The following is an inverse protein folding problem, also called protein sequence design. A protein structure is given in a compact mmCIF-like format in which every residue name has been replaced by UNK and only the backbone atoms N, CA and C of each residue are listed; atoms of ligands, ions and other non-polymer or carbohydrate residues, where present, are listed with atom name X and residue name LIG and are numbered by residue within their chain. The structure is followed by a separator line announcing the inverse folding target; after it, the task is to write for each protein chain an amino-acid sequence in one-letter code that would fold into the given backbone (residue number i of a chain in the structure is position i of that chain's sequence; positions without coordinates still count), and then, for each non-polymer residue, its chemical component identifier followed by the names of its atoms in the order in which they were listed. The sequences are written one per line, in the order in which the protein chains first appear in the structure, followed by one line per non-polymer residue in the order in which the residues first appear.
data_IF_307234800645
#
_entry.id   IF_307234800645
#
_cell.length_a   1.000
_cell.length_b   1.000
_cell.length_c   1.000
_cell.angle_alpha   90.00
_cell.angle_beta   90.00
_cell.angle_gamma   90.00
#
_symmetry.space_group_name_H-M   'P 1'
#
loop_
_entity.id
_entity.type
_entity.pdbx_description
1 polymer ?
#
# COMPACT_ATOMS: atom_id res chain seq x y z
N UNK A 1 -49.49 50.41 -15.91
CA UNK A 1 -49.62 51.13 -17.11
C UNK A 1 -48.76 52.34 -16.72
N UNK A 2 -47.47 52.35 -17.93
CA UNK A 2 -46.55 53.30 -18.50
C UNK A 2 -46.01 54.50 -17.31
N UNK A 3 -44.80 54.16 -17.43
CA UNK A 3 -43.39 54.73 -17.72
C UNK A 3 -43.51 56.18 -18.00
N UNK A 4 -42.55 56.64 -17.07
CA UNK A 4 -41.56 57.64 -17.59
C UNK A 4 -40.56 58.50 -16.78
N UNK A 5 -39.51 58.40 -16.44
CA UNK A 5 -38.17 58.90 -17.96
C UNK A 5 -38.69 60.32 -17.18
N UNK A 6 -37.25 60.99 -16.85
CA UNK A 6 -35.86 61.04 -16.86
C UNK A 6 -35.30 62.80 -15.93
N UNK A 7 -33.88 62.44 -15.65
CA UNK A 7 -32.97 63.70 -15.07
C UNK A 7 -33.64 65.44 -15.45
N UNK A 8 -32.65 65.86 -14.75
CA UNK A 8 -31.80 66.61 -15.10
C UNK A 8 -30.40 66.61 -13.68
N UNK A 9 -29.43 66.80 -14.23
CA UNK A 9 -28.00 67.06 -13.55
C UNK A 9 -27.44 68.30 -12.93
N UNK A 10 -27.17 68.77 -12.03
CA UNK A 10 -26.55 69.40 -11.42
C UNK A 10 -25.58 70.11 -10.75
N UNK A 11 -24.22 70.58 -10.89
CA UNK A 11 -22.93 70.14 -10.67
C UNK A 11 -22.60 70.96 -9.57
N UNK A 12 -21.69 71.09 -8.74
CA UNK A 12 -20.76 72.01 -8.28
C UNK A 12 -20.69 72.36 -6.87
N UNK A 13 -19.83 72.17 -5.33
CA UNK A 13 -19.96 72.58 -4.32
C UNK A 13 -18.35 73.30 -4.11
N UNK A 14 -18.17 74.35 -3.49
CA UNK A 14 -16.79 74.95 -2.82
C UNK A 14 -16.44 74.44 -2.22
N UNK A 15 -15.13 74.67 -2.50
CA UNK A 15 -13.59 75.41 -1.33
C UNK A 15 -13.78 75.11 0.35
N UNK A 16 -12.45 74.65 0.61
CA UNK A 16 -11.59 75.33 1.57
C UNK A 16 -12.31 75.66 3.17
N UNK A 17 -11.48 74.68 3.91
CA UNK A 17 -10.68 75.65 5.16
C UNK A 17 -9.56 74.85 5.84
N UNK A 18 -8.62 75.26 6.01
CA UNK A 18 -7.38 74.76 6.91
C UNK A 18 -7.72 74.60 8.11
N UNK A 19 -7.15 73.61 8.94
CA UNK A 19 -6.41 73.25 9.84
C UNK A 19 -5.14 72.40 9.63
N UNK A 20 -3.74 72.51 10.35
CA UNK A 20 -2.82 72.09 10.76
C UNK A 20 -2.36 71.49 11.40
N UNK A 21 -1.58 70.57 11.09
CA UNK A 21 -0.99 69.27 11.68
C UNK A 21 -0.83 68.75 13.08
N UNK A 22 -1.10 68.20 13.62
CA UNK A 22 0.39 67.76 15.15
C UNK A 22 0.71 66.46 14.21
N UNK A 23 1.89 66.34 14.29
CA UNK A 23 2.83 65.06 14.14
C UNK A 23 3.23 64.32 15.45
N UNK A 24 2.94 63.40 15.60
CA UNK A 24 2.98 62.30 16.66
C UNK A 24 2.67 60.90 16.38
N UNK A 25 3.77 59.70 16.48
CA UNK A 25 3.28 58.41 16.44
C UNK A 25 2.30 57.62 16.13
N UNK A 26 2.20 57.42 14.82
CA UNK A 26 2.16 55.71 14.36
C UNK A 26 2.55 54.94 15.32
N UNK A 27 1.58 54.23 16.24
CA UNK A 27 2.05 52.81 16.39
C UNK A 27 1.89 51.86 15.88
N UNK A 28 2.66 51.18 14.85
CA UNK A 28 2.71 50.19 14.68
C UNK A 28 3.16 49.22 15.02
N UNK A 29 1.73 48.80 15.96
CA UNK A 29 1.37 47.44 16.38
C UNK A 29 1.39 46.51 15.66
N UNK A 30 1.77 46.23 14.51
CA UNK A 30 2.04 44.93 13.60
C UNK A 30 2.74 43.93 14.95
N UNK A 31 1.30 43.01 14.87
CA UNK A 31 1.67 41.86 15.82
C UNK A 31 2.43 40.81 14.69
N UNK A 32 3.63 40.96 15.12
CA UNK A 32 4.54 40.17 14.67
C UNK A 32 3.99 38.60 15.18
N UNK A 33 3.14 37.84 14.43
CA UNK A 33 2.71 36.25 14.87
C UNK A 33 3.62 35.86 14.79
N UNK A 34 4.62 35.09 15.98
CA UNK A 34 5.94 35.33 16.10
C UNK A 34 6.10 33.68 15.15
N UNK A 35 7.01 33.85 13.89
CA UNK A 35 6.97 32.42 13.53
C UNK A 35 7.81 31.50 13.85
N UNK A 36 7.97 31.58 14.78
CA UNK A 36 8.38 30.34 15.61
C UNK A 36 7.77 29.05 15.80
N UNK A 37 7.94 28.59 15.24
CA UNK A 37 7.28 26.85 15.45
C UNK A 37 7.38 26.63 17.03
N UNK A 38 6.67 26.21 17.69
CA UNK A 38 6.93 25.82 19.01
C UNK A 38 7.63 24.75 18.96
N UNK A 39 8.91 23.98 19.21
CA UNK A 39 9.80 23.14 19.47
C UNK A 39 8.88 21.76 20.13
N UNK A 40 7.87 21.29 19.34
CA UNK A 40 7.29 19.95 19.85
C UNK A 40 8.26 19.29 20.36
N UNK A 41 8.55 18.74 21.60
CA UNK A 41 9.13 17.60 22.58
C UNK A 41 8.79 16.34 22.23
N UNK A 42 7.16 16.38 21.63
CA UNK A 42 6.55 15.34 21.66
C UNK A 42 7.24 14.46 20.27
N UNK A 43 8.08 13.38 20.03
CA UNK A 43 8.05 12.74 19.08
C UNK A 43 6.91 12.41 18.52
N UNK A 44 7.02 12.80 16.72
CA UNK A 44 6.30 12.31 16.17
C UNK A 44 5.53 11.00 16.08
N UNK A 45 4.71 9.71 16.03
CA UNK A 45 4.29 8.34 16.42
C UNK A 45 4.88 8.14 14.83
N UNK A 46 5.80 7.16 15.13
CA UNK A 46 6.55 6.23 13.64
C UNK A 46 5.76 6.03 13.38
N UNK A 47 5.25 5.93 11.38
CA UNK A 47 3.98 5.44 11.10
C UNK A 47 4.87 4.62 10.01
N UNK A 48 4.45 3.24 10.24
CA UNK A 48 5.11 2.50 8.86
C UNK A 48 4.64 2.30 7.67
N UNK A 49 3.61 3.32 7.58
CA UNK A 49 3.11 3.78 6.73
C UNK A 49 3.43 4.89 5.76
N UNK A 50 4.56 5.87 6.39
CA UNK A 50 5.11 7.10 5.78
C UNK A 50 6.28 7.37 6.64
N UNK A 51 7.36 7.47 5.45
CA UNK A 51 8.24 7.20 5.97
C UNK A 51 9.05 8.68 6.75
N UNK A 52 9.85 8.57 7.64
CA UNK A 52 10.14 10.07 8.16
C UNK A 52 10.30 11.00 7.90
N UNK A 53 11.33 10.94 6.85
CA UNK A 53 11.93 11.66 6.12
C UNK A 53 10.95 11.67 4.29
N UNK A 54 10.44 12.23 4.02
CA UNK A 54 9.40 12.58 3.29
C UNK A 54 10.41 12.17 2.09
N UNK A 55 10.26 12.37 0.72
CA UNK A 55 11.43 12.29 -0.86
C UNK A 55 11.99 13.44 -1.08
N UNK A 56 13.08 13.47 -0.98
CA UNK A 56 13.85 14.54 -1.30
C UNK A 56 13.55 14.96 -2.61
N UNK A 57 13.33 13.76 -4.14
CA UNK A 57 12.93 13.92 -5.28
C UNK A 57 11.91 13.12 -5.56
N UNK A 58 10.87 13.25 -6.90
CA UNK A 58 9.56 12.26 -7.12
C UNK A 58 10.39 10.71 -7.58
N UNK A 59 9.90 10.17 -6.73
CA UNK A 59 10.08 8.27 -7.34
C UNK A 59 9.88 8.06 -8.81
N UNK A 60 10.51 7.29 -9.43
CA UNK A 60 10.56 6.84 -10.86
C UNK A 60 9.35 5.56 -10.41
N UNK A 61 8.65 5.35 -11.12
CA UNK A 61 7.44 3.87 -11.10
C UNK A 61 8.33 2.62 -10.63
N UNK A 62 9.30 2.52 -11.46
CA UNK A 62 10.30 1.11 -11.03
C UNK A 62 9.18 0.25 -11.06
N UNK A 63 10.11 -1.45 -11.07
CA UNK A 63 9.14 -2.89 -10.66
C UNK A 63 9.25 -3.33 -9.69
N UNK A 64 8.54 -4.41 -9.04
CA UNK A 64 8.92 -5.06 -7.56
C UNK A 64 9.98 -5.67 -8.27
N UNK A 65 10.63 -6.66 -7.27
CA UNK A 65 12.16 -7.61 -7.31
C UNK A 65 11.19 -8.70 -7.27
N UNK A 66 11.92 -9.07 -8.73
CA UNK A 66 11.58 -10.89 -9.22
C UNK A 66 13.03 -11.65 -8.92
N UNK A 67 12.59 -12.49 -7.86
CA UNK A 67 13.90 -13.10 -7.01
C UNK A 67 14.54 -14.86 -7.99
N UNK A 68 14.53 -13.86 -9.43
CA UNK A 68 15.09 -15.27 -10.36
C UNK A 68 16.04 -16.51 -9.48
N UNK A 69 17.02 -15.33 -9.24
CA UNK A 69 18.57 -16.11 -8.07
C UNK A 69 18.16 -16.99 -7.06
N UNK A 70 17.06 -17.45 -7.13
CA UNK A 70 16.90 -18.32 -5.81
C UNK A 70 16.43 -17.36 -4.03
N UNK A 71 16.54 -16.30 -4.08
CA UNK A 71 16.08 -15.61 -2.76
C UNK A 71 15.02 -16.29 -2.15
N UNK A 72 15.53 -16.33 -1.14
CA UNK A 72 14.61 -16.57 0.05
C UNK A 72 14.17 -16.03 1.39
N UNK A 73 14.79 -14.84 0.84
CA UNK A 73 14.47 -13.39 1.84
C UNK A 73 12.92 -13.14 1.88
N UNK A 74 12.85 -13.20 3.49
CA UNK A 74 11.42 -12.92 3.77
C UNK A 74 10.17 -13.23 3.08
N UNK A 75 10.14 -14.38 2.87
CA UNK A 75 9.51 -15.82 2.93
C UNK A 75 8.92 -16.67 3.93
N UNK A 76 9.66 -16.67 4.86
CA UNK A 76 9.76 -16.96 6.27
C UNK A 76 9.16 -16.34 7.39
N UNK A 77 8.26 -16.85 8.45
CA UNK A 77 8.33 -16.20 9.67
C UNK A 77 9.31 -15.96 10.60
N UNK A 78 10.03 -14.38 11.09
CA UNK A 78 10.91 -14.27 12.04
C UNK A 78 10.51 -13.82 13.22
N UNK A 79 9.29 -13.52 13.85
CA UNK A 79 8.98 -12.68 14.80
C UNK A 79 7.84 -13.40 15.55
N UNK A 80 6.63 -13.62 14.47
CA UNK A 80 5.54 -14.39 14.59
C UNK A 80 5.50 -15.53 14.84
N UNK A 81 4.67 -16.33 15.12
CA UNK A 81 3.97 -17.79 15.06
C UNK A 81 3.03 -18.01 13.96
N UNK A 82 2.56 -17.21 13.61
CA UNK A 82 1.10 -17.13 12.42
C UNK A 82 1.38 -15.49 11.17
N UNK A 83 1.45 -16.03 10.07
CA UNK A 83 1.52 -14.96 8.96
C UNK A 83 0.67 -14.74 7.66
N UNK A 84 0.37 -13.69 7.32
CA UNK A 84 0.30 -13.33 5.80
C UNK A 84 1.16 -13.44 5.05
N UNK A 85 1.22 -14.16 3.91
CA UNK A 85 2.59 -14.62 2.70
C UNK A 85 1.81 -13.89 1.75
N UNK A 86 1.98 -13.16 0.35
CA UNK A 86 1.30 -13.48 -0.57
C UNK A 86 1.50 -14.83 -1.95
N UNK A 87 0.72 -14.78 -2.27
CA UNK A 87 0.85 -15.96 -2.85
C UNK A 87 0.66 -15.99 -4.29
N UNK A 88 -0.12 -15.31 -5.25
CA UNK A 88 0.26 -14.78 -6.28
C UNK A 88 1.24 -13.63 -6.85
N UNK A 89 0.89 -13.27 -7.83
CA UNK A 89 2.11 -12.54 -8.24
C UNK A 89 2.84 -11.43 -7.66
N UNK A 90 3.88 -10.71 -8.01
CA UNK A 90 4.31 -9.25 -7.04
C UNK A 90 3.25 -8.21 -7.40
N UNK A 91 3.01 -7.28 -6.79
CA UNK A 91 2.61 -6.19 -6.63
C UNK A 91 2.98 -4.83 -6.41
N UNK A 92 2.36 -3.85 -6.56
CA UNK A 92 2.52 -2.20 -5.51
C UNK A 92 1.03 -2.52 -4.58
N UNK A 93 1.47 -2.23 -3.28
CA UNK A 93 0.62 -1.80 -2.72
C UNK A 93 0.61 -0.82 -1.91
N UNK A 94 -0.78 0.15 -1.85
CA UNK A 94 -0.85 1.00 -1.28
C UNK A 94 -0.64 1.54 0.05
N UNK A 95 0.06 2.36 1.10
CA UNK A 95 -0.41 2.58 2.70
C UNK A 95 -2.31 2.45 2.81
N UNK A 96 -2.93 2.56 1.89
CA UNK A 96 -4.11 2.93 2.25
C UNK A 96 -5.17 1.16 3.02
N UNK A 97 -4.27 0.42 1.70
CA UNK A 97 -4.76 -1.01 1.48
C UNK A 97 -4.34 -2.00 2.96
N UNK A 98 -2.79 -1.57 3.34
CA UNK A 98 -2.06 -2.04 4.05
C UNK A 98 -3.00 -1.33 5.59
N UNK A 99 -3.25 -0.31 5.73
CA UNK A 99 -3.95 0.26 6.94
C UNK A 99 -5.20 -0.43 7.10
N UNK A 100 -6.08 -1.16 5.99
CA UNK A 100 -7.40 -1.54 5.74
C UNK A 100 -7.21 -2.60 6.57
N UNK A 101 -6.21 -3.58 5.58
CA UNK A 101 -5.71 -4.98 6.45
C UNK A 101 -5.22 -4.57 7.81
N UNK A 102 -4.30 -4.10 7.92
CA UNK A 102 -4.33 -4.03 9.44
C UNK A 102 -5.20 -4.01 10.53
N UNK A 103 -6.35 -3.34 10.38
CA UNK A 103 -7.23 -2.61 11.31
C UNK A 103 -8.72 -3.29 10.85
N UNK A 104 -8.42 -4.21 10.02
CA UNK A 104 -9.07 -5.72 10.29
C UNK A 104 -8.99 -6.67 10.78
N UNK A 105 -7.28 -7.01 10.83
CA UNK A 105 -6.83 -7.92 11.66
C UNK A 105 -7.07 -7.72 13.35
N UNK A 106 -6.42 -6.47 13.61
CA UNK A 106 -7.30 -5.50 14.57
C UNK A 106 -8.90 -5.83 15.28
N UNK A 107 -9.93 -5.54 14.00
CA UNK A 107 -11.17 -5.42 14.44
C UNK A 107 -11.31 -6.84 15.10
N UNK A 108 -11.14 -7.69 14.44
CA UNK A 108 -11.28 -9.53 14.11
C UNK A 108 -10.68 -9.91 15.94
N UNK A 109 -9.48 -9.49 15.88
CA UNK A 109 -9.28 -10.02 17.50
C UNK A 109 -9.09 -8.93 18.49
N UNK A 110 -9.89 -8.39 18.90
CA UNK A 110 -10.40 -7.68 19.44
C UNK A 110 -10.73 -8.16 20.71
N UNK A 111 -9.98 -7.56 21.61
CA UNK A 111 -10.25 -8.05 23.07
C UNK A 111 -9.57 -8.79 23.60
N UNK A 112 -8.25 -9.90 22.63
CA UNK A 112 -7.49 -10.97 22.32
C UNK A 112 -6.32 -10.15 22.84
N UNK A 113 -5.16 -11.36 23.70
CA UNK A 113 -3.74 -10.81 23.69
C UNK A 113 -3.01 -10.79 22.90
N UNK A 114 -2.57 -9.90 21.81
CA UNK A 114 -1.80 -10.40 21.25
C UNK A 114 -0.94 -9.08 20.24
N UNK A 115 0.19 -9.06 19.56
CA UNK A 115 0.94 -8.41 19.12
C UNK A 115 1.45 -8.36 17.30
N UNK A 116 1.22 -7.77 17.03
CA UNK A 116 1.28 -7.69 15.19
C UNK A 116 2.10 -7.14 14.69
N UNK A 117 2.75 -7.64 13.72
CA UNK A 117 4.28 -7.31 12.97
C UNK A 117 4.02 -6.33 11.81
N UNK A 118 4.50 -5.77 11.68
CA UNK A 118 4.65 -5.23 10.03
C UNK A 118 5.99 -5.94 9.41
N UNK A 119 6.12 -6.69 8.08
CA UNK A 119 7.43 -6.97 7.73
C UNK A 119 7.57 -5.86 6.70
N UNK A 120 6.32 -5.58 6.17
CA UNK A 120 6.96 -4.32 5.18
C UNK A 120 6.42 -2.93 5.70
N UNK A 121 7.09 -1.66 4.64
CA UNK A 121 6.80 -0.08 5.03
C UNK A 121 6.82 -0.09 3.64
N UNK A 122 5.78 1.10 3.84
CA UNK A 122 5.11 1.66 2.54
C UNK A 122 6.35 3.00 2.02
N UNK A 123 7.23 2.85 1.84
CA UNK A 123 8.78 3.43 0.99
C UNK A 123 8.82 4.29 0.13
N UNK A 124 8.11 4.46 -1.01
CA UNK A 124 7.42 4.32 -2.19
C UNK A 124 6.61 5.64 -2.03
N UNK A 125 6.96 6.87 -2.68
CA UNK A 125 5.86 7.54 -3.44
C UNK A 125 5.43 7.59 -4.40
N UNK A 126 4.29 7.89 -4.60
CA UNK A 126 3.67 7.41 -5.86
C UNK A 126 3.04 8.77 -6.55
N UNK A 127 3.40 9.11 -7.60
CA UNK A 127 2.44 10.63 -8.54
C UNK A 127 2.14 10.08 -9.43
N UNK A 128 0.59 11.00 -9.08
CA UNK A 128 -0.40 10.77 -10.56
C UNK A 128 -0.36 11.81 -10.89
N UNK A 129 -0.73 11.33 -12.49
CA UNK A 129 -1.27 13.07 -13.32
C UNK A 129 -2.57 13.33 -13.11
N UNK A 130 -3.42 14.08 -13.16
CA UNK A 130 -4.71 14.34 -13.09
C UNK A 130 -5.35 13.50 -14.34
N UNK A 131 -6.05 13.09 -14.04
CA UNK A 131 -7.18 12.33 -15.16
C UNK A 131 -7.24 13.26 -16.51
N UNK A 132 -7.76 15.08 -16.04
CA UNK A 132 -8.00 15.79 -17.46
C UNK A 132 -6.84 15.93 -17.66
N UNK A 133 -5.53 16.21 -17.40
CA UNK A 133 -4.38 16.79 -18.34
C UNK A 133 -4.37 15.74 -18.81
N UNK A 134 -3.54 16.45 -20.49
CA UNK A 134 -2.93 16.05 -21.47
C UNK A 134 -1.67 15.27 -21.06
N UNK A 135 -1.09 14.56 -21.98
CA UNK A 135 0.32 14.05 -21.71
C UNK A 135 1.43 14.68 -22.25
N UNK A 136 2.19 14.76 -21.07
CA UNK A 136 3.72 16.07 -21.92
C UNK A 136 3.82 16.60 -20.80
N UNK A 137 3.23 17.48 -19.84
CA UNK A 137 3.29 18.48 -18.87
C UNK A 137 4.40 18.23 -17.76
N UNK A 138 5.28 17.29 -17.92
CA UNK A 138 6.15 16.41 -16.59
C UNK A 138 5.51 15.37 -15.62
N UNK A 139 5.74 15.72 -14.57
CA UNK A 139 5.76 14.44 -13.29
C UNK A 139 4.23 15.05 -12.79
N UNK A 140 3.22 14.33 -12.57
CA UNK A 140 2.56 15.01 -11.57
C UNK A 140 2.43 15.17 -9.64
N UNK A 141 1.90 15.53 -9.26
CA UNK A 141 1.94 15.44 -7.60
C UNK A 141 1.83 14.34 -6.73
N UNK A 142 2.44 14.51 -5.96
CA UNK A 142 2.30 13.40 -4.96
C UNK A 142 0.90 12.97 -4.50
N UNK A 143 0.76 11.32 -4.60
CA UNK A 143 -0.68 10.80 -4.20
C UNK A 143 -0.94 9.90 -3.25
N UNK A 144 -0.07 9.08 -2.95
CA UNK A 144 -0.07 8.35 -1.72
C UNK A 144 1.48 7.04 -1.63
N UNK A 145 1.80 6.65 -0.57
CA UNK A 145 2.76 6.30 -0.19
C UNK A 145 2.30 4.13 -0.52
N UNK A 146 3.11 4.00 -1.34
CA UNK A 146 3.32 2.71 -1.30
C UNK A 146 4.24 1.56 -1.19
N UNK A 147 4.10 0.49 -1.38
CA UNK A 147 5.08 -0.46 -1.11
C UNK A 147 5.41 -1.47 -2.30
N UNK A 148 6.41 -1.80 -2.69
CA UNK A 148 6.62 -2.87 -3.95
C UNK A 148 7.09 -4.23 -3.30
N UNK A 149 6.05 -5.26 -3.46
CA UNK A 149 5.96 -6.87 -2.45
C UNK A 149 6.24 -7.76 -3.99
N UNK A 150 7.35 -8.43 -3.45
CA UNK A 150 7.77 -9.79 -4.30
C UNK A 150 6.96 -10.74 -3.87
N UNK A 151 6.49 -11.68 -5.15
CA UNK A 151 6.12 -12.87 -4.67
C UNK A 151 6.15 -13.60 -3.24
N UNK A 152 5.76 -14.20 -2.90
CA UNK A 152 5.92 -15.18 -1.37
C UNK A 152 6.43 -14.36 -0.23
N UNK A 153 6.90 -12.75 -0.56
CA UNK A 153 6.88 -12.23 0.65
C UNK A 153 5.73 -12.09 1.81
N UNK A 154 6.20 -12.33 3.17
CA UNK A 154 5.23 -12.05 4.38
C UNK A 154 4.90 -10.44 4.40
N UNK A 155 3.63 -9.94 4.93
CA UNK A 155 3.03 -9.00 4.95
C UNK A 155 2.64 -8.27 7.01
N UNK A 156 2.28 -9.39 7.39
CA UNK A 156 2.07 -9.62 8.33
C UNK A 156 2.38 -10.44 9.23
N UNK A 157 2.76 -10.45 10.41
CA UNK A 157 3.13 -11.36 11.68
C UNK A 157 2.26 -11.10 12.70
N UNK A 158 1.77 -12.89 13.27
CA UNK A 158 0.88 -12.31 14.69
C UNK A 158 1.42 -13.22 15.73
N UNK A 159 1.59 -12.90 16.36
CA UNK A 159 2.28 -13.58 18.29
C UNK A 159 1.16 -13.48 19.00
N UNK A 160 0.79 -14.34 19.73
CA UNK A 160 0.28 -14.20 20.53
C UNK A 160 -0.73 -15.12 21.03
N UNK A 161 -1.59 -15.57 22.72
CA UNK A 161 -1.89 -16.62 23.10
C UNK A 161 -3.80 -16.59 22.10
N UNK A 162 -3.81 -17.08 20.91
CA UNK A 162 -4.81 -16.91 20.57
C UNK A 162 -4.78 -18.36 19.52
N UNK A 163 -6.11 -19.16 19.06
CA UNK A 163 -6.18 -20.23 18.88
C UNK A 163 -5.98 -20.02 17.11
N UNK A 164 -5.93 -21.11 16.35
CA UNK A 164 -5.16 -21.12 15.40
C UNK A 164 -5.88 -20.58 14.50
N UNK A 165 -7.20 -21.33 14.41
CA UNK A 165 -8.55 -20.83 13.54
C UNK A 165 -9.25 -19.79 13.83
N UNK A 166 -8.97 -18.92 14.89
CA UNK A 166 -9.55 -17.56 15.08
C UNK A 166 -8.19 -16.41 14.52
N UNK A 167 -6.97 -16.99 14.04
CA UNK A 167 -5.76 -15.91 13.41
C UNK A 167 -6.38 -16.45 11.80
N UNK A 168 -6.50 -17.80 11.72
CA UNK A 168 -6.48 -17.42 10.07
C UNK A 168 -7.82 -17.11 9.64
N UNK A 169 -9.12 -17.34 10.60
CA UNK A 169 -9.99 -16.45 9.91
C UNK A 169 -9.61 -14.74 9.69
N UNK A 170 -8.81 -13.72 10.40
CA UNK A 170 -8.60 -12.72 11.04
C UNK A 170 -7.60 -12.58 9.77
N UNK A 171 -6.38 -13.40 9.41
CA UNK A 171 -5.89 -12.99 8.19
C UNK A 171 -6.39 -13.38 6.72
N UNK A 172 -7.39 -14.32 6.57
CA UNK A 172 -8.04 -14.16 5.68
C UNK A 172 -9.23 -13.24 5.11
N UNK A 173 -9.59 -12.86 5.90
CA UNK A 173 -10.38 -11.14 6.23
C UNK A 173 -9.48 -10.46 5.39
N UNK A 174 -8.11 -10.27 6.42
CA UNK A 174 -7.49 -9.03 5.68
C UNK A 174 -6.93 -9.29 4.32
N UNK A 175 -6.52 -10.35 3.43
CA UNK A 175 -6.30 -10.97 2.47
C UNK A 175 -7.27 -10.83 1.46
N UNK A 176 -8.35 -11.01 1.36
CA UNK A 176 -9.52 -10.43 1.03
C UNK A 176 -9.91 -8.50 0.59
N UNK A 177 -9.29 -8.03 1.84
CA UNK A 177 -9.19 -6.75 1.66
C UNK A 177 -7.71 -5.73 0.57
N UNK A 178 -7.19 -6.71 0.53
CA UNK A 178 -5.52 -6.64 -0.03
C UNK A 178 -6.03 -7.12 -1.50
N UNK A 179 -5.43 -6.17 -2.54
CA UNK A 179 -4.96 -6.99 -3.59
C UNK A 179 -3.88 -7.91 -4.14
N UNK A 180 -4.48 -9.25 -4.74
CA UNK A 180 -4.02 -10.24 -4.84
C UNK A 180 -4.53 -11.62 -3.92
N UNK A 181 -3.64 -12.78 -4.06
CA UNK A 181 -4.17 -13.85 -3.08
C UNK A 181 -3.37 -14.20 -2.46
N UNK A 182 -3.43 -14.51 -0.98
CA UNK A 182 -2.98 -14.64 0.22
C UNK A 182 -2.91 -15.99 0.85
N UNK A 183 -1.73 -16.19 1.24
CA UNK A 183 -1.94 -17.74 2.26
C UNK A 183 -1.53 -17.04 3.60
N UNK A 184 -2.44 -18.49 4.49
CA UNK A 184 -1.83 -18.26 6.44
C UNK A 184 -0.57 -19.32 6.10
N UNK A 185 -0.26 -18.83 6.93
CA UNK A 185 1.39 -19.70 6.79
C UNK A 185 1.84 -19.28 8.60
N UNK A 186 2.30 -20.27 9.13
CA UNK A 186 2.57 -21.25 9.98
C UNK A 186 3.97 -21.21 10.23
N UNK A 187 4.93 -20.59 11.67
CA UNK A 187 6.52 -20.53 12.05
C UNK A 187 6.40 -22.49 12.28
N UNK A 188 7.72 -22.55 11.38
CA UNK A 188 8.21 -23.66 11.14
C UNK A 188 8.21 -23.89 9.77
N UNK A 189 7.01 -23.76 8.51
CA UNK A 189 6.75 -23.59 7.40
C UNK A 189 8.04 -23.80 6.73
N UNK A 190 7.81 -23.90 5.16
CA UNK A 190 9.30 -24.07 4.81
C UNK A 190 9.28 -22.67 4.05
N UNK A 191 10.49 -22.12 3.81
CA UNK A 191 10.93 -20.96 2.91
C UNK A 191 10.06 -21.47 1.29
N UNK A 192 10.12 -20.07 0.83
CA UNK A 192 9.80 -20.56 -0.89
C UNK A 192 10.38 -19.74 -1.41
N UNK A 193 11.02 -20.32 -2.66
CA UNK A 193 11.81 -19.98 -3.65
C UNK A 193 11.17 -19.68 -5.19
N UNK A 194 10.61 -18.29 -5.01
CA UNK A 194 9.95 -17.98 -5.61
C UNK A 194 8.20 -18.41 -5.62
N UNK A 195 7.93 -19.54 -6.40
CA UNK A 195 6.58 -20.20 -6.15
C UNK A 195 6.89 -21.32 -5.74
N UNK A 196 7.83 -22.37 -5.47
CA UNK A 196 7.83 -23.37 -4.91
C UNK A 196 8.59 -23.60 -3.52
N UNK A 197 7.89 -23.96 -3.21
CA UNK A 197 7.93 -24.20 -1.62
C UNK A 197 9.09 -25.42 -1.17
N UNK A 198 10.43 -24.63 -0.41
CA UNK A 198 11.22 -25.63 -0.35
C UNK A 198 11.28 -26.98 0.61
N UNK A 199 12.02 -28.10 0.53
CA UNK A 199 11.65 -29.08 1.61
C UNK A 199 10.02 -30.11 1.34
N UNK A 200 9.51 -29.44 0.59
CA UNK A 200 8.17 -29.99 0.26
C UNK A 200 8.36 -30.86 -1.21
N UNK A 201 8.31 -32.22 -1.61
CA UNK A 201 8.27 -32.80 -2.66
C UNK A 201 9.85 -33.17 -3.04
N UNK A 202 10.59 -33.32 -2.28
CA UNK A 202 12.01 -33.26 -2.42
C UNK A 202 12.59 -31.97 -3.01
N UNK A 203 11.67 -30.76 -3.17
CA UNK A 203 12.47 -29.78 -3.51
C UNK A 203 13.82 -28.69 -2.64
N UNK A 204 14.79 -29.61 -2.86
CA UNK A 204 16.06 -28.77 -2.20
C UNK A 204 16.13 -27.61 -3.01
N UNK A 205 16.90 -26.55 -2.48
CA UNK A 205 17.61 -25.13 -2.93
C UNK A 205 18.37 -25.67 -4.59
N UNK A 206 19.14 -26.69 -3.46
CA UNK A 206 20.34 -27.18 -4.85
C UNK A 206 19.82 -27.96 -5.93
N UNK A 207 18.39 -28.76 -5.80
CA UNK A 207 17.74 -29.99 -6.75
C UNK A 207 17.25 -28.24 -7.44
N UNK A 208 16.31 -27.14 -7.25
CA UNK A 208 15.89 -26.28 -8.08
C UNK A 208 17.08 -25.71 -9.13
N UNK A 209 17.93 -25.51 -8.32
CA UNK A 209 19.20 -24.77 -9.16
C UNK A 209 20.14 -25.85 -10.07
N UNK A 210 20.15 -27.04 -9.90
CA UNK A 210 20.70 -28.39 -11.12
C UNK A 210 19.94 -27.81 -12.48
N UNK A 211 21.13 -27.88 -13.62
CA UNK A 211 20.50 -27.48 -14.87
C UNK A 211 19.87 -28.69 -15.37
N UNK A 212 19.88 -29.88 -14.79
CA UNK A 212 19.49 -31.03 -15.51
C UNK A 212 18.28 -31.50 -14.52
N UNK A 213 17.11 -31.81 -14.19
CA UNK A 213 16.46 -32.42 -13.36
C UNK A 213 15.47 -33.51 -13.86
N UNK A 214 15.61 -34.98 -13.52
CA UNK A 214 14.83 -36.07 -13.79
C UNK A 214 13.55 -35.84 -12.71
N UNK A 215 13.11 -35.43 -13.91
CA UNK A 215 11.05 -35.36 -13.62
C UNK A 215 10.76 -36.54 -13.28
N UNK A 216 10.53 -37.37 -12.55
CA UNK A 216 9.22 -38.24 -12.39
C UNK A 216 8.06 -37.78 -12.73
N UNK A 217 8.12 -37.58 -13.80
CA UNK A 217 6.70 -37.62 -14.52
C UNK A 217 5.90 -39.23 -13.75
N UNK A 218 4.75 -39.15 -13.16
CA UNK A 218 3.75 -39.58 -12.99
C UNK A 218 2.96 -39.66 -14.31
N UNK A 219 3.90 -40.60 -15.37
CA UNK A 219 2.74 -40.65 -16.57
C UNK A 219 1.87 -41.98 -16.26
N UNK A 220 0.38 -41.24 -15.50
CA UNK A 220 -0.98 -42.15 -15.26
C UNK A 220 -0.83 -43.09 -16.51
N UNK A 221 -0.35 -44.43 -16.94
CA UNK A 221 -0.43 -45.17 -17.98
C UNK A 221 -1.75 -45.04 -18.88
N UNK A 222 -1.69 -44.62 -19.78
CA UNK A 222 -2.89 -44.01 -20.90
C UNK A 222 -3.74 -44.67 -20.28
N UNK A 223 -4.71 -44.54 -19.50
CA UNK A 223 -6.44 -45.58 -19.16
C UNK A 223 -6.92 -45.21 -20.05
N UNK A 224 -7.86 -46.25 -20.67
CA UNK A 224 -8.64 -46.34 -21.24
C UNK A 224 -10.30 -45.18 -21.11
N UNK A 225 -10.05 -45.02 -19.89
CA UNK A 225 -11.15 -44.38 -19.29
C UNK A 225 -10.56 -42.69 -19.69
N UNK A 226 -9.33 -42.31 -19.26
CA UNK A 226 -9.33 -41.30 -20.15
C UNK A 226 -8.96 -40.75 -20.52
N UNK A 227 -8.69 -41.39 -21.60
CA UNK A 227 -8.79 -41.39 -23.40
C UNK A 227 -10.02 -41.30 -23.99
N UNK A 228 -11.05 -42.28 -23.23
CA UNK A 228 -12.62 -42.01 -23.79
C UNK A 228 -13.30 -40.45 -23.08
N UNK A 229 -13.14 -39.67 -22.00
CA UNK A 229 -13.27 -38.98 -21.38
C UNK A 229 -12.94 -37.93 -22.52
N UNK A 230 -11.91 -37.79 -23.22
CA UNK A 230 -11.36 -36.94 -24.06
C UNK A 230 -11.82 -37.29 -25.45
N UNK A 231 -12.57 -37.81 -25.42
CA UNK A 231 -13.12 -38.03 -27.32
C UNK A 231 -14.92 -37.26 -26.75
N UNK A 232 -15.34 -36.36 -27.87
CA UNK A 232 -16.71 -35.67 -28.15
C UNK A 232 -17.63 -37.11 -27.77
N UNK A 233 -18.34 -36.39 -26.97
CA UNK A 233 -19.86 -37.45 -26.75
C UNK A 233 -20.10 -37.18 -28.37
N UNK A 234 -20.61 -38.33 -28.69
CA UNK A 234 -21.26 -38.57 -30.38
C UNK A 234 -22.50 -37.97 -29.91
N UNK A 235 -23.37 -37.04 -30.60
CA UNK A 235 -24.85 -36.93 -30.40
C UNK A 235 -25.68 -37.84 -30.95
N UNK A 236 -26.63 -37.95 -29.93
CA UNK A 236 -27.51 -39.04 -30.53
C UNK A 236 -27.96 -38.46 -31.56
N UNK A 237 -28.82 -39.58 -32.74
CA UNK A 237 -29.42 -39.21 -34.11
C UNK A 237 -30.83 -39.12 -33.91
#
# INVERSE_FOLDING_TARGET
MATARFAPTATASLLSSFATRPCCLQSTLRTLIPTTRPFSTTPTPQNWLTPKRGETSKSRKGKPHVATGGSVRGTTLTWGDYGLRLRSHDRRISAHQLKIADETIRKRLRGTKYRLYHRVSANIGVYTSGNDQRMGKGKGSFDYWACRVPVSRILFELRGEVHEQVVRDAMRLAGNKLPGLYEFVRKGDPPVMGITKLGVDGNTEEFLRRPRKEVEVKVEAPSLAHTAARLPATPPA
#
